data_IF_699863394175
#
_entry.id   IF_699863394175
#
_cell.length_a   1.000
_cell.length_b   1.000
_cell.length_c   1.000
_cell.angle_alpha   90.00
_cell.angle_beta   90.00
_cell.angle_gamma   90.00
#
_symmetry.space_group_name_H-M   'P 1'
#
loop_
_entity.id
_entity.type
_entity.pdbx_description
1 polymer ?
#
# COMPACT_ATOMS: atom_id res chain seq x y z
N UNK A 1 -31.74 -26.26 69.07
CA UNK A 1 -32.73 -25.49 68.28
C UNK A 1 -31.10 -25.87 67.14
N UNK A 2 -31.48 -26.00 65.70
CA UNK A 2 -30.37 -25.42 65.05
C UNK A 2 -30.47 -24.54 64.50
N UNK A 3 -29.35 -23.73 63.96
CA UNK A 3 -29.10 -22.16 63.26
C UNK A 3 -29.36 -22.57 62.09
N UNK A 4 -30.75 -21.09 61.54
CA UNK A 4 -30.81 -21.44 59.79
C UNK A 4 -29.61 -20.63 59.03
N UNK A 5 -29.49 -21.48 58.50
CA UNK A 5 -27.98 -20.80 57.31
C UNK A 5 -29.30 -20.15 56.54
N UNK A 6 -29.61 -18.53 56.51
CA UNK A 6 -29.77 -17.59 55.48
C UNK A 6 -29.02 -17.98 54.50
N UNK A 7 -29.92 -18.69 53.27
CA UNK A 7 -29.89 -18.50 52.10
C UNK A 7 -29.93 -17.06 51.16
N UNK A 8 -28.73 -16.85 50.85
CA UNK A 8 -28.78 -15.44 49.85
C UNK A 8 -29.28 -15.79 48.76
N UNK A 9 -30.32 -14.56 48.06
CA UNK A 9 -31.30 -14.71 47.21
C UNK A 9 -30.77 -15.14 46.08
N UNK A 10 -31.30 -15.71 44.84
CA UNK A 10 -30.85 -16.07 44.03
C UNK A 10 -30.95 -14.74 43.00
N UNK A 11 -29.22 -14.34 42.19
CA UNK A 11 -29.53 -13.25 41.26
C UNK A 11 -30.34 -13.71 40.30
N UNK A 12 -30.94 -12.56 40.13
CA UNK A 12 -31.95 -12.59 38.72
C UNK A 12 -30.78 -12.65 37.48
N UNK A 13 -30.68 -13.61 36.76
CA UNK A 13 -30.39 -13.50 35.75
C UNK A 13 -31.07 -12.48 34.43
N UNK A 14 -30.91 -11.32 34.39
CA UNK A 14 -31.16 -10.45 33.61
C UNK A 14 -30.88 -10.51 31.98
N UNK A 15 -31.99 -9.81 31.29
CA UNK A 15 -31.86 -10.51 29.97
C UNK A 15 -30.81 -9.73 28.74
N UNK A 16 -30.27 -8.66 29.54
CA UNK A 16 -28.86 -7.81 29.26
C UNK A 16 -27.93 -9.38 28.96
N UNK A 17 -27.67 -10.25 30.03
CA UNK A 17 -26.78 -11.27 29.81
C UNK A 17 -26.67 -12.74 28.78
N UNK A 18 -28.00 -12.14 28.30
CA UNK A 18 -28.55 -13.18 27.06
C UNK A 18 -28.48 -12.47 26.16
N UNK A 19 -28.57 -11.40 25.98
CA UNK A 19 -28.36 -10.24 24.64
C UNK A 19 -26.81 -10.40 24.49
N UNK A 20 -25.61 -9.94 25.81
CA UNK A 20 -24.21 -10.07 25.90
C UNK A 20 -23.67 -11.47 25.23
N UNK A 21 -24.10 -12.41 26.08
CA UNK A 21 -24.33 -13.74 25.46
C UNK A 21 -24.06 -14.22 23.84
N UNK A 22 -25.21 -14.18 22.84
CA UNK A 22 -25.61 -13.83 21.70
C UNK A 22 -24.83 -12.70 21.26
N UNK A 23 -24.74 -11.83 21.22
CA UNK A 23 -23.45 -10.95 20.86
C UNK A 23 -22.03 -11.43 20.62
N UNK A 24 -21.50 -12.32 21.81
CA UNK A 24 -19.83 -12.87 21.99
C UNK A 24 -20.63 -14.08 21.35
N UNK A 25 -21.05 -14.71 21.04
CA UNK A 25 -21.28 -15.57 19.60
C UNK A 25 -21.09 -15.09 18.40
N UNK A 26 -21.82 -13.90 18.00
CA UNK A 26 -21.67 -13.62 16.73
C UNK A 26 -21.00 -12.79 16.45
N UNK A 27 -20.02 -12.00 17.51
CA UNK A 27 -19.27 -11.06 17.15
C UNK A 27 -17.79 -11.55 16.55
N UNK A 28 -17.52 -12.91 16.29
CA UNK A 28 -16.43 -13.57 15.85
C UNK A 28 -16.45 -13.66 14.24
N UNK A 29 -17.53 -14.13 13.70
CA UNK A 29 -17.84 -14.45 12.28
C UNK A 29 -18.71 -12.96 11.65
N UNK A 30 -19.16 -12.18 12.59
CA UNK A 30 -19.19 -10.56 11.56
C UNK A 30 -18.17 -10.08 11.93
N UNK A 31 -17.15 -10.20 12.55
CA UNK A 31 -15.85 -9.67 12.73
C UNK A 31 -14.97 -9.80 11.76
N UNK A 32 -14.82 -11.52 11.46
CA UNK A 32 -14.05 -12.20 10.59
C UNK A 32 -14.56 -11.62 9.06
N UNK A 33 -15.77 -11.38 8.84
CA UNK A 33 -16.83 -11.55 7.55
C UNK A 33 -16.32 -9.48 7.07
N UNK A 34 -16.22 -8.83 8.41
CA UNK A 34 -15.95 -7.56 8.10
C UNK A 34 -14.42 -7.23 7.74
N UNK A 35 -13.33 -7.93 8.36
CA UNK A 35 -11.64 -8.40 7.83
C UNK A 35 -11.83 -8.60 6.82
N UNK A 36 -12.51 -9.44 6.62
CA UNK A 36 -12.42 -10.15 4.95
C UNK A 36 -12.90 -9.23 3.61
N UNK A 37 -13.94 -8.46 4.18
CA UNK A 37 -14.60 -7.23 3.09
C UNK A 37 -13.76 -6.04 3.29
N UNK A 38 -12.96 -5.95 4.30
CA UNK A 38 -11.80 -4.97 4.24
C UNK A 38 -10.83 -5.13 3.61
N UNK A 39 -10.05 -6.38 3.60
CA UNK A 39 -8.83 -7.11 2.70
C UNK A 39 -9.39 -7.27 1.56
N UNK A 40 -10.60 -7.58 1.15
CA UNK A 40 -10.95 -7.85 -0.26
C UNK A 40 -10.90 -6.28 -1.08
N UNK A 41 -11.81 -5.06 -0.12
CA UNK A 41 -11.97 -4.10 -0.90
C UNK A 41 -10.48 -3.25 -0.82
N UNK A 42 -9.57 -3.22 -0.19
CA UNK A 42 -7.93 -3.28 -0.16
C UNK A 42 -7.40 -4.03 -1.39
N UNK A 43 -7.68 -5.20 -1.61
CA UNK A 43 -7.10 -5.89 -3.01
C UNK A 43 -7.89 -4.97 -4.11
N UNK A 44 -9.10 -5.12 -3.72
CA UNK A 44 -9.88 -4.28 -5.40
C UNK A 44 -9.17 -2.91 -5.41
N UNK A 45 -8.98 -2.08 -4.83
CA UNK A 45 -8.66 -0.52 -5.07
C UNK A 45 -7.07 -0.67 -5.07
N UNK A 46 -6.31 -1.18 -4.69
CA UNK A 46 -4.74 -1.68 -4.48
C UNK A 46 -4.28 -2.05 -5.58
N UNK A 47 -4.81 -3.23 -6.01
CA UNK A 47 -4.26 -3.91 -6.97
C UNK A 47 -4.86 -4.56 -8.02
N UNK A 48 -6.20 -4.95 -8.10
CA UNK A 48 -7.13 -4.94 -8.84
C UNK A 48 -7.40 -3.60 -10.16
N UNK A 49 -8.17 -2.67 -9.24
CA UNK A 49 -8.17 -1.74 -10.18
C UNK A 49 -7.50 -0.62 -10.84
N UNK A 50 -6.05 -0.94 -10.48
CA UNK A 50 -4.94 -0.09 -11.06
C UNK A 50 -4.30 -1.27 -12.23
N UNK A 51 -4.32 -2.24 -12.08
CA UNK A 51 -3.82 -3.19 -13.42
C UNK A 51 -4.94 -2.80 -14.28
N UNK A 52 -6.11 -3.73 -13.92
CA UNK A 52 -7.46 -3.07 -15.20
C UNK A 52 -7.19 -2.51 -16.02
N UNK A 53 -7.25 -0.54 -15.23
CA UNK A 53 -7.09 0.57 -15.75
C UNK A 53 -5.63 1.06 -16.64
N UNK A 54 -4.59 -0.15 -16.20
CA UNK A 54 -3.42 -0.13 -17.50
C UNK A 54 -3.72 -1.33 -18.50
N UNK A 55 -4.14 -2.05 -18.30
CA UNK A 55 -4.94 -3.07 -19.40
C UNK A 55 -5.65 -2.52 -20.33
N UNK A 56 -7.06 -1.74 -19.45
CA UNK A 56 -7.53 -1.07 -20.60
C UNK A 56 -7.07 0.00 -21.30
N UNK A 57 -5.80 0.76 -20.63
CA UNK A 57 -5.33 1.99 -21.16
C UNK A 57 -5.02 0.92 -22.19
N UNK A 58 -3.87 0.08 -22.55
CA UNK A 58 -3.16 -0.37 -23.50
C UNK A 58 -3.68 -1.15 -24.56
N UNK A 59 -5.14 -1.73 -24.23
CA UNK A 59 -5.70 -1.88 -25.19
C UNK A 59 -6.82 -1.07 -25.71
N UNK A 60 -6.98 0.17 -25.09
CA UNK A 60 -7.23 1.33 -25.98
C UNK A 60 -6.21 2.01 -26.77
N UNK A 61 -5.38 2.24 -26.89
CA UNK A 61 -3.91 2.30 -27.52
C UNK A 61 -4.04 1.37 -28.50
N UNK A 62 -4.09 0.36 -28.78
CA UNK A 62 -4.20 -0.75 -29.59
C UNK A 62 -5.52 -0.49 -30.68
N UNK A 63 -6.38 -0.67 -30.20
CA UNK A 63 -7.64 -0.39 -30.64
C UNK A 63 -7.75 1.29 -31.13
N UNK A 64 -7.17 2.47 -31.06
CA UNK A 64 -7.62 3.95 -31.00
C UNK A 64 -7.51 4.26 -32.63
N UNK A 65 -8.67 4.19 -33.32
CA UNK A 65 -9.52 4.74 -34.70
C UNK A 65 -9.46 5.95 -34.77
N UNK A 66 -9.19 7.14 -33.77
CA UNK A 66 -9.29 8.02 -33.66
C UNK A 66 -8.38 9.04 -35.11
N UNK A 67 -9.52 9.97 -35.99
CA UNK A 67 -8.99 10.80 -36.45
C UNK A 67 -8.44 12.15 -36.28
N UNK A 68 -7.54 12.99 -36.83
CA UNK A 68 -7.66 14.40 -36.36
C UNK A 68 -8.62 15.45 -36.89
N UNK A 69 -9.64 16.33 -36.66
CA UNK A 69 -10.67 16.68 -36.78
C UNK A 69 -10.18 17.64 -38.24
N UNK A 70 -9.13 17.70 -38.14
CA UNK A 70 -8.64 18.73 -39.28
C UNK A 70 -8.37 17.97 -40.55
N UNK A 71 -8.61 16.79 -40.62
CA UNK A 71 -9.07 15.90 -41.86
C UNK A 71 -10.40 15.42 -42.60
N UNK A 72 -11.08 15.84 -41.42
CA UNK A 72 -12.60 15.84 -41.55
C UNK A 72 -13.56 17.07 -41.97
N UNK A 73 -14.67 16.84 -42.80
CA UNK A 73 -15.43 17.86 -43.01
C UNK A 73 -16.48 17.61 -42.34
N UNK A 74 -17.61 19.23 -42.51
CA UNK A 74 -18.42 19.41 -42.19
C UNK A 74 -19.27 19.55 -43.20
N UNK A 75 -20.75 19.26 -43.21
CA UNK A 75 -21.83 19.64 -44.25
C UNK A 75 -23.05 20.24 -43.73
N UNK A 76 -23.60 21.49 -43.85
CA UNK A 76 -24.53 22.11 -43.63
C UNK A 76 -26.16 21.74 -43.48
N UNK A 77 -26.17 20.50 -44.34
CA UNK A 77 -28.00 20.17 -45.12
C UNK A 77 -27.13 18.42 -44.00
N UNK A 78 -26.47 18.24 -43.01
CA UNK A 78 -26.12 16.83 -42.39
C UNK A 78 -27.64 17.13 -41.26
N UNK A 79 -28.40 15.91 -41.02
CA UNK A 79 -29.21 15.23 -40.10
C UNK A 79 -28.59 15.14 -38.88
N UNK A 80 -29.63 15.84 -37.63
CA UNK A 80 -28.97 15.23 -36.64
C UNK A 80 -28.89 13.39 -36.17
N UNK A 81 -28.14 12.66 -35.52
CA UNK A 81 -27.77 11.60 -35.16
C UNK A 81 -27.85 11.25 -34.05
N UNK A 82 -28.74 9.78 -33.47
CA UNK A 82 -28.59 9.90 -31.76
C UNK A 82 -27.10 9.77 -30.87
N UNK A 83 -27.56 10.29 -30.16
CA UNK A 83 -26.05 10.61 -28.98
C UNK A 83 -25.11 11.64 -29.09
N UNK A 84 -24.78 12.57 -30.53
CA UNK A 84 -24.45 13.36 -31.18
C UNK A 84 -24.79 14.71 -31.84
N UNK A 85 -26.21 14.54 -31.73
CA UNK A 85 -27.07 15.33 -32.42
C UNK A 85 -26.24 16.14 -34.43
N UNK A 86 -26.57 17.02 -34.58
CA UNK A 86 -25.21 17.40 -35.54
C UNK A 86 -23.89 17.47 -35.37
N UNK A 87 -23.59 17.39 -33.82
CA UNK A 87 -21.94 17.20 -33.68
C UNK A 87 -21.05 16.29 -33.91
N UNK A 88 -20.83 16.02 -35.41
CA UNK A 88 -20.16 15.13 -36.15
C UNK A 88 -19.68 15.95 -37.24
N UNK A 89 -18.45 15.00 -37.69
CA UNK A 89 -17.92 15.08 -39.00
C UNK A 89 -17.90 14.06 -39.99
N UNK A 90 -17.35 13.91 -41.34
CA UNK A 90 -17.83 13.17 -42.16
C UNK A 90 -16.47 13.10 -42.77
N UNK A 91 -15.96 12.14 -42.98
CA UNK A 91 -14.27 12.02 -44.08
C UNK A 91 -14.89 12.67 -45.69
N UNK A 92 -13.43 13.74 -46.24
CA UNK A 92 -13.83 14.28 -46.95
C UNK A 92 -14.15 12.96 -48.05
N UNK A 93 -13.94 11.99 -48.63
CA UNK A 93 -14.90 10.75 -49.62
C UNK A 93 -15.87 10.78 -49.15
N UNK A 94 -16.94 10.51 -47.76
CA UNK A 94 -18.28 10.63 -47.75
C UNK A 94 -19.15 11.77 -48.44
N UNK A 95 -18.22 13.28 -47.80
CA UNK A 95 -18.65 14.56 -48.11
C UNK A 95 -19.12 14.70 -49.89
N UNK A 96 -17.39 14.02 -50.69
CA UNK A 96 -18.29 13.88 -51.84
C UNK A 96 -19.10 12.89 -52.32
N UNK A 97 -19.28 11.95 -51.38
CA UNK A 97 -20.57 11.01 -51.87
C UNK A 97 -21.92 11.88 -51.55
N UNK A 98 -22.08 12.30 -50.74
CA UNK A 98 -23.46 12.80 -49.99
C UNK A 98 -23.47 14.28 -51.25
N UNK A 99 -22.58 15.39 -51.48
CA UNK A 99 -22.80 15.92 -52.30
C UNK A 99 -23.02 15.59 -53.94
N UNK A 100 -23.16 14.86 -54.58
CA UNK A 100 -22.85 14.08 -55.79
C UNK A 100 -24.55 13.47 -55.71
N UNK A 101 -24.56 12.67 -54.25
CA UNK A 101 -26.15 12.30 -53.99
C UNK A 101 -27.33 13.74 -54.09
N UNK A 102 -27.29 15.06 -53.64
CA UNK A 102 -27.51 16.20 -53.20
C UNK A 102 -27.56 16.80 -54.82
N UNK A 103 -26.73 17.28 -55.33
CA UNK A 103 -26.91 17.42 -56.69
C UNK A 103 -27.72 16.28 -57.88
N UNK A 104 -27.69 15.36 -57.61
CA UNK A 104 -28.46 14.10 -58.65
C UNK A 104 -29.65 14.36 -58.32
N UNK A 105 -30.39 14.33 -57.28
CA UNK A 105 -31.44 14.01 -56.55
C UNK A 105 -32.17 15.42 -56.29
N UNK A 106 -31.53 16.33 -56.28
CA UNK A 106 -32.18 17.99 -55.93
C UNK A 106 -32.85 17.68 -54.66
N UNK A 107 -32.21 16.80 -53.39
CA UNK A 107 -32.72 16.79 -52.05
C UNK A 107 -32.20 18.30 -51.67
N UNK A 108 -32.88 19.50 -50.44
CA UNK A 108 -32.56 20.21 -49.74
C UNK A 108 -32.54 19.38 -48.50
N UNK A 109 -32.29 18.31 -48.30
CA UNK A 109 -31.67 17.67 -46.38
C UNK A 109 -31.65 16.39 -47.07
N UNK A 110 -30.42 15.88 -45.96
CA UNK A 110 -30.71 14.31 -46.39
C UNK A 110 -31.11 13.88 -45.07
N UNK A 111 -31.52 12.39 -45.20
CA UNK A 111 -31.73 11.50 -44.00
C UNK A 111 -30.95 10.66 -43.83
N UNK A 112 -31.25 10.22 -41.78
CA UNK A 112 -29.91 9.69 -41.13
C UNK A 112 -29.37 8.36 -41.64
N UNK A 113 -30.33 7.98 -42.73
CA UNK A 113 -30.23 6.44 -43.63
C UNK A 113 -29.30 6.50 -44.87
N UNK A 114 -29.17 7.94 -45.39
CA UNK A 114 -28.37 8.11 -46.57
C UNK A 114 -26.65 8.23 -45.66
N UNK A 115 -26.71 8.15 -44.36
CA UNK A 115 -24.89 8.55 -44.56
C UNK A 115 -24.17 7.12 -44.11
N UNK A 116 -23.38 7.03 -44.40
CA UNK A 116 -22.36 6.37 -44.16
C UNK A 116 -21.74 6.35 -42.52
N UNK A 117 -22.64 5.54 -41.51
CA UNK A 117 -22.15 5.86 -40.38
C UNK A 117 -20.73 5.22 -39.85
N UNK A 118 -20.24 4.25 -41.27
CA UNK A 118 -18.38 3.82 -40.78
C UNK A 118 -17.53 5.33 -40.97
N UNK A 119 -18.27 6.02 -41.99
CA UNK A 119 -17.60 7.29 -42.10
C UNK A 119 -17.57 8.58 -41.53
N UNK A 120 -18.33 8.21 -39.85
CA UNK A 120 -19.06 9.39 -39.49
C UNK A 120 -17.77 9.32 -38.24
N UNK A 121 -17.75 10.77 -37.52
CA UNK A 121 -16.67 10.41 -36.36
C UNK A 121 -17.04 11.58 -35.75
N UNK A 122 -17.20 11.73 -34.63
CA UNK A 122 -17.92 12.69 -33.22
C UNK A 122 -16.45 13.17 -32.39
N UNK A 123 -16.59 14.56 -32.85
CA UNK A 123 -15.56 15.46 -31.78
C UNK A 123 -15.18 15.14 -30.05
N UNK A 124 -14.42 14.65 -29.88
CA UNK A 124 -14.29 14.70 -28.08
C UNK A 124 -13.74 15.36 -27.79
N UNK A 125 -13.55 15.32 -26.53
CA UNK A 125 -12.73 16.65 -25.90
C UNK A 125 -12.02 17.89 -25.99
N UNK A 126 -10.93 18.55 -25.81
CA UNK A 126 -10.50 19.23 -26.30
C UNK A 126 -10.63 19.63 -28.16
N UNK A 127 -11.88 18.93 -28.47
CA UNK A 127 -11.85 19.16 -30.44
C UNK A 127 -10.86 18.82 -31.12
N UNK A 128 -9.82 18.04 -30.80
CA UNK A 128 -8.62 17.97 -31.70
C UNK A 128 -8.45 16.67 -32.45
N UNK A 129 -9.40 15.53 -31.86
CA UNK A 129 -9.56 14.54 -32.36
C UNK A 129 -10.78 14.15 -31.97
N UNK A 130 -11.61 12.85 -33.10
CA UNK A 130 -13.03 12.91 -33.30
C UNK A 130 -12.96 11.35 -33.24
N UNK A 131 -13.82 10.35 -32.89
CA UNK A 131 -14.17 8.98 -32.30
C UNK A 131 -15.14 8.61 -33.14
N UNK A 132 -14.62 7.35 -34.09
CA UNK A 132 -15.77 6.58 -35.13
C UNK A 132 -17.16 6.80 -34.69
N UNK A 133 -18.01 6.91 -34.86
CA UNK A 133 -19.23 7.48 -34.89
C UNK A 133 -20.07 5.90 -33.77
N UNK A 134 -20.00 4.72 -34.42
CA UNK A 134 -20.12 3.76 -33.85
C UNK A 134 -19.58 2.85 -32.58
N UNK A 135 -17.92 3.40 -32.23
CA UNK A 135 -17.46 3.63 -31.33
C UNK A 135 -17.97 4.48 -30.23
N UNK A 136 -18.49 5.78 -30.32
CA UNK A 136 -18.95 7.12 -29.76
C UNK A 136 -20.52 6.29 -29.19
N UNK A 137 -20.98 5.96 -30.09
CA UNK A 137 -22.47 5.45 -29.95
C UNK A 137 -22.86 4.32 -28.85
N UNK A 138 -21.48 3.33 -29.22
CA UNK A 138 -21.58 2.46 -28.05
C UNK A 138 -21.73 2.55 -26.35
N UNK A 139 -20.56 3.95 -26.41
CA UNK A 139 -20.41 3.96 -25.19
C UNK A 139 -21.59 4.98 -24.56
N UNK A 140 -22.09 6.04 -25.71
CA UNK A 140 -22.72 6.59 -25.18
C UNK A 140 -24.44 5.94 -25.02
N UNK A 141 -24.79 4.60 -25.17
CA UNK A 141 -25.93 4.23 -25.42
C UNK A 141 -25.77 3.23 -23.75
N UNK A 142 -24.56 2.87 -23.32
CA UNK A 142 -24.15 2.22 -21.78
C UNK A 142 -23.97 3.32 -20.77
N UNK A 143 -23.52 4.57 -21.07
CA UNK A 143 -22.95 5.41 -19.96
C UNK A 143 -23.98 6.84 -19.48
N UNK A 144 -24.13 7.12 -18.73
CA UNK A 144 -24.75 8.27 -18.51
C UNK A 144 -24.33 9.61 -19.11
N UNK A 145 -24.89 10.60 -19.87
CA UNK A 145 -24.31 11.75 -20.12
C UNK A 145 -23.11 12.29 -19.66
N UNK A 146 -23.60 11.94 -17.96
CA UNK A 146 -22.93 13.08 -16.83
C UNK A 146 -21.26 12.49 -16.85
N UNK A 147 -21.18 10.89 -17.07
CA UNK A 147 -20.29 10.16 -16.65
C UNK A 147 -19.69 9.84 -17.81
N UNK A 148 -20.09 10.39 -19.22
CA UNK A 148 -18.93 10.10 -20.66
C UNK A 148 -17.77 10.65 -20.41
N UNK A 149 -16.89 10.04 -20.79
CA UNK A 149 -15.27 10.19 -21.17
C UNK A 149 -15.22 11.52 -21.90
N UNK A 150 -14.82 12.55 -21.09
CA UNK A 150 -14.18 13.82 -21.63
C UNK A 150 -12.76 13.31 -22.99
N UNK A 151 -12.19 12.42 -22.87
CA UNK A 151 -11.08 11.90 -23.74
C UNK A 151 -10.97 10.98 -24.81
N UNK A 152 -10.47 11.02 -26.17
CA UNK A 152 -10.64 9.67 -26.78
C UNK A 152 -10.24 8.34 -26.14
N UNK A 153 -9.14 8.47 -24.95
CA UNK A 153 -8.64 7.32 -24.73
C UNK A 153 -9.57 6.65 -23.81
N UNK A 154 -10.39 7.46 -23.03
CA UNK A 154 -11.68 7.30 -22.23
C UNK A 154 -12.95 6.87 -22.91
N UNK A 155 -12.63 7.07 -23.84
CA UNK A 155 -13.88 6.74 -25.10
C UNK A 155 -13.45 5.67 -25.09
N UNK A 156 -12.29 5.09 -25.56
CA UNK A 156 -11.91 3.90 -26.11
C UNK A 156 -11.49 2.72 -24.76
N UNK A 157 -11.36 3.27 -23.87
CA UNK A 157 -11.24 1.98 -22.70
C UNK A 157 -12.65 2.02 -22.41
N UNK A 158 -13.66 2.71 -22.40
CA UNK A 158 -15.19 2.33 -22.40
C UNK A 158 -15.16 1.02 -23.40
N UNK A 159 -15.09 1.24 -24.79
CA UNK A 159 -15.28 0.59 -25.45
C UNK A 159 -14.48 -0.86 -25.40
N UNK A 160 -13.28 -0.90 -24.62
CA UNK A 160 -12.98 -2.03 -24.71
C UNK A 160 -13.62 -2.83 -23.50
N UNK A 161 -14.70 -2.07 -22.65
CA UNK A 161 -15.29 -2.84 -21.57
C UNK A 161 -16.33 -3.23 -22.16
N UNK A 162 -16.94 -2.64 -23.24
CA UNK A 162 -18.23 -2.89 -23.37
C UNK A 162 -18.23 -3.80 -24.58
N UNK A 163 -17.42 -4.23 -25.38
CA UNK A 163 -16.93 -4.85 -26.26
C UNK A 163 -16.22 -6.52 -25.48
N UNK A 164 -15.63 -6.72 -24.98
CA UNK A 164 -15.40 -7.71 -24.11
C UNK A 164 -16.53 -8.46 -23.23
N UNK A 165 -17.10 -9.81 -23.99
CA UNK A 165 -18.21 -10.77 -23.55
C UNK A 165 -17.84 -11.07 -21.67
N UNK A 166 -16.80 -11.38 -21.47
CA UNK A 166 -15.91 -11.24 -19.81
C UNK A 166 -16.14 -10.55 -19.08
N UNK A 167 -16.85 -9.55 -19.66
CA UNK A 167 -16.98 -8.37 -18.30
C UNK A 167 -15.30 -7.48 -17.92
N UNK A 168 -15.98 -7.01 -16.44
CA UNK A 168 -14.85 -6.41 -15.78
C UNK A 168 -13.43 -7.31 -15.13
N UNK A 169 -14.77 -8.53 -14.60
CA UNK A 169 -14.02 -9.70 -13.91
C UNK A 169 -13.03 -10.31 -14.73
N UNK A 170 -13.11 -10.80 -16.45
CA UNK A 170 -12.18 -11.69 -17.51
C UNK A 170 -10.75 -10.66 -17.29
N UNK A 171 -11.25 -9.25 -17.62
CA UNK A 171 -10.10 -8.60 -17.90
C UNK A 171 -9.15 -8.25 -16.28
N UNK A 172 -9.82 -8.06 -15.72
CA UNK A 172 -9.26 -8.06 -14.62
C UNK A 172 -8.14 -9.66 -13.91
N UNK A 173 -8.77 -11.00 -14.34
CA UNK A 173 -8.63 -12.20 -14.16
C UNK A 173 -7.00 -12.22 -15.23
N UNK A 174 -7.15 -11.42 -16.35
CA UNK A 174 -6.09 -11.46 -17.48
C UNK A 174 -4.73 -10.62 -16.68
N UNK A 175 -5.03 -9.63 -16.30
CA UNK A 175 -4.58 -8.38 -15.63
C UNK A 175 -3.24 -9.21 -15.00
N UNK A 176 -4.56 -9.78 -13.85
CA UNK A 176 -3.73 -10.35 -12.69
C UNK A 176 -2.49 -11.60 -12.92
N UNK A 177 -3.32 -12.22 -14.23
CA UNK A 177 -2.55 -13.91 -14.52
C UNK A 177 -0.97 -13.02 -15.05
N UNK A 178 -1.61 -12.21 -15.77
CA UNK A 178 0.00 -11.52 -16.34
C UNK A 178 1.06 -10.79 -15.59
N UNK A 179 0.15 -10.46 -14.77
CA UNK A 179 0.89 -9.70 -13.43
C UNK A 179 2.00 -11.01 -12.70
N UNK A 180 1.30 -11.97 -12.04
CA UNK A 180 1.99 -13.12 -12.07
C UNK A 180 2.89 -13.62 -12.69
N UNK A 181 2.76 -14.03 -14.06
CA UNK A 181 3.26 -14.77 -14.90
C UNK A 181 4.81 -13.26 -15.34
N UNK A 182 4.78 -12.29 -15.15
CA UNK A 182 5.93 -11.06 -15.02
C UNK A 182 6.56 -11.24 -13.90
N UNK A 183 5.63 -11.48 -13.14
CA UNK A 183 6.46 -11.84 -11.50
C UNK A 183 7.36 -12.72 -11.61
N UNK A 184 6.93 -13.97 -11.70
CA UNK A 184 7.78 -15.33 -11.98
C UNK A 184 8.68 -14.82 -12.86
N UNK A 185 8.40 -14.44 -14.18
CA UNK A 185 9.60 -14.57 -14.79
C UNK A 185 10.81 -13.43 -14.42
N UNK A 186 10.44 -12.33 -13.79
CA UNK A 186 11.22 -11.57 -12.82
C UNK A 186 12.17 -12.06 -12.02
N UNK A 187 11.55 -12.45 -10.89
CA UNK A 187 12.23 -13.84 -10.02
C UNK A 187 13.05 -15.12 -10.66
N UNK A 188 12.96 -15.38 -11.33
CA UNK A 188 13.14 -16.21 -12.68
C UNK A 188 14.55 -15.69 -13.02
N UNK A 189 14.70 -15.01 -13.58
CA UNK A 189 15.58 -14.06 -14.13
C UNK A 189 16.47 -13.47 -12.94
N UNK A 190 15.83 -12.55 -12.13
CA UNK A 190 16.57 -12.30 -10.44
C UNK A 190 17.69 -13.40 -9.94
N UNK A 191 16.88 -14.31 -10.02
CA UNK A 191 18.05 -15.69 -9.11
C UNK A 191 19.35 -16.12 -10.92
N UNK A 192 18.95 -15.65 -11.73
CA UNK A 192 20.12 -15.39 -12.39
C UNK A 192 21.00 -14.40 -12.85
N UNK A 193 22.63 -15.01 -12.61
CA UNK A 193 23.58 -13.93 -12.49
C UNK A 193 23.23 -12.58 -13.82
N UNK A 194 22.25 -12.86 -14.67
CA UNK A 194 22.37 -11.72 -15.59
C UNK A 194 21.04 -10.67 -14.63
N UNK A 195 19.92 -11.10 -14.10
CA UNK A 195 18.89 -10.28 -13.77
C UNK A 195 19.64 -9.42 -12.29
N UNK A 196 20.86 -10.18 -11.42
CA UNK A 196 21.31 -8.81 -10.78
C UNK A 196 22.49 -7.89 -11.65
N UNK A 197 22.63 -8.09 -12.00
CA UNK A 197 23.39 -6.94 -13.24
C UNK A 197 22.34 -6.66 -14.00
N UNK A 198 21.45 -6.85 -14.67
CA UNK A 198 20.39 -5.76 -14.78
C UNK A 198 19.55 -4.79 -13.83
N UNK A 199 19.17 -5.33 -12.47
CA UNK A 199 18.68 -4.62 -11.75
C UNK A 199 19.64 -3.30 -11.59
N UNK A 200 21.22 -4.23 -10.83
CA UNK A 200 22.10 -3.33 -10.60
C UNK A 200 21.89 -1.87 -11.53
N UNK A 201 22.35 -2.25 -12.85
CA UNK A 201 21.87 -1.42 -13.80
C UNK A 201 20.93 -0.33 -14.04
N UNK A 202 20.15 -0.64 -13.99
CA UNK A 202 19.06 -0.01 -13.31
C UNK A 202 18.37 1.05 -12.60
N UNK A 203 18.70 0.31 -11.79
CA UNK A 203 19.20 1.58 -10.60
C UNK A 203 20.06 2.44 -10.15
N UNK A 204 20.93 2.31 -10.95
CA UNK A 204 22.81 3.34 -11.21
C UNK A 204 22.14 4.16 -12.23
N UNK A 205 21.57 3.66 -13.12
CA UNK A 205 21.10 4.69 -14.47
C UNK A 205 19.78 5.03 -14.94
N UNK A 206 18.73 4.80 -13.98
CA UNK A 206 17.20 5.35 -14.06
C UNK A 206 17.11 5.84 -12.76
N UNK A 207 17.55 5.08 -11.86
CA UNK A 207 16.69 5.55 -10.42
C UNK A 207 18.14 6.55 -9.48
N UNK A 208 19.20 5.80 -10.16
CA UNK A 208 20.53 7.08 -9.39
C UNK A 208 20.37 8.33 -9.57
N UNK A 209 19.83 9.14 -10.97
CA UNK A 209 19.41 10.32 -11.19
C UNK A 209 18.28 11.15 -11.09
N UNK A 210 17.48 10.34 -10.39
CA UNK A 210 16.34 11.34 -9.85
C UNK A 210 16.91 10.89 -8.55
N UNK A 211 17.37 11.87 -7.63
CA UNK A 211 17.78 12.06 -6.36
C UNK A 211 16.61 12.15 -5.13
N UNK A 212 15.36 12.44 -5.73
CA UNK A 212 14.62 12.18 -4.62
C UNK A 212 13.85 10.56 -4.93
N UNK A 213 13.95 9.88 -6.02
CA UNK A 213 13.05 8.61 -6.54
C UNK A 213 14.06 7.45 -5.69
N UNK A 214 15.87 7.45 -6.04
CA UNK A 214 16.89 6.53 -5.56
C UNK A 214 16.54 6.86 -3.64
N UNK A 215 16.04 7.70 -3.24
CA UNK A 215 16.05 7.38 -1.66
C UNK A 215 14.72 7.08 -1.11
N UNK A 216 13.66 7.01 -1.62
CA UNK A 216 12.21 6.40 -1.51
C UNK A 216 12.18 4.92 -1.61
N UNK A 217 13.02 4.50 -3.13
CA UNK A 217 13.07 3.09 -3.37
C UNK A 217 14.45 2.57 -2.55
N UNK A 218 15.39 2.96 -2.04
CA UNK A 218 16.28 2.42 -1.27
C UNK A 218 15.57 2.16 0.01
N UNK A 219 14.52 2.86 0.20
CA UNK A 219 13.80 2.69 1.82
C UNK A 219 12.98 1.40 1.85
N UNK A 220 12.13 1.62 0.36
CA UNK A 220 11.38 0.80 0.15
C UNK A 220 11.72 -0.54 -0.08
N UNK A 221 12.99 -0.79 -0.75
CA UNK A 221 14.24 -1.94 -0.85
C UNK A 221 14.39 -2.45 0.49
N UNK A 222 14.99 -1.91 1.22
CA UNK A 222 15.44 -1.87 2.77
C UNK A 222 14.46 -2.22 3.64
N UNK A 223 13.33 -2.41 3.70
CA UNK A 223 12.04 -2.40 4.78
C UNK A 223 11.55 -3.51 3.64
N UNK A 224 11.67 -4.00 2.47
CA UNK A 224 11.76 -5.52 1.75
C UNK A 224 12.53 -6.06 2.11
N UNK A 225 13.82 -5.79 1.92
CA UNK A 225 14.63 -6.79 2.34
C UNK A 225 14.80 -7.12 3.67
N UNK A 226 14.46 -6.55 4.28
CA UNK A 226 14.08 -7.17 6.40
C UNK A 226 13.00 -7.65 6.19
N UNK A 227 11.81 -7.87 5.55
CA UNK A 227 10.55 -8.74 5.13
C UNK A 227 10.97 -10.07 4.55
N UNK A 228 11.61 -10.16 3.81
CA UNK A 228 11.74 -10.94 2.90
C UNK A 228 13.13 -12.21 2.85
N UNK A 229 14.44 -11.04 3.26
CA UNK A 229 15.80 -11.30 3.29
C UNK A 229 16.35 -12.21 4.26
N UNK A 230 16.39 -13.66 4.34
CA UNK A 230 17.11 -14.89 5.09
C UNK A 230 19.11 -14.07 4.97
N UNK A 231 18.94 -13.32 5.48
CA UNK A 231 20.01 -12.59 5.93
C UNK A 231 20.81 -12.71 7.32
N UNK A 232 21.53 -13.37 7.16
CA UNK A 232 21.92 -14.21 8.48
C UNK A 232 23.16 -12.99 9.54
N UNK A 233 22.07 -11.74 9.68
CA UNK A 233 22.20 -10.72 10.85
C UNK A 233 21.34 -10.71 11.70
N UNK A 234 21.09 -10.98 12.97
CA UNK A 234 20.53 -11.22 13.83
C UNK A 234 19.38 -10.12 14.16
N UNK A 235 18.68 -9.47 13.22
CA UNK A 235 17.78 -8.07 13.46
C UNK A 235 16.38 -8.67 13.30
N UNK A 236 16.16 -9.60 12.38
CA UNK A 236 14.67 -10.33 12.93
C UNK A 236 14.35 -11.02 13.89
N UNK A 237 14.19 -10.19 14.89
CA UNK A 237 14.13 -10.74 16.36
C UNK A 237 13.32 -9.81 16.54
N UNK A 238 12.16 -10.53 17.49
CA UNK A 238 10.76 -10.01 18.15
C UNK A 238 11.21 -9.87 19.73
N UNK A 239 10.93 -8.39 20.25
CA UNK A 239 11.41 -8.58 21.30
C UNK A 239 10.11 -7.69 22.38
N UNK A 240 10.00 -7.53 23.46
CA UNK A 240 9.62 -6.25 23.93
C UNK A 240 10.30 -5.25 24.85
N UNK A 241 10.18 -4.30 24.53
CA UNK A 241 10.42 -2.88 25.00
C UNK A 241 9.35 -2.38 26.11
N UNK A 242 9.96 -1.30 27.09
CA UNK A 242 8.67 -0.56 27.99
C UNK A 242 8.99 0.67 27.06
N UNK A 243 7.22 0.94 26.77
CA UNK A 243 6.89 1.93 25.58
C UNK A 243 5.58 1.50 26.32
N UNK A 244 4.82 3.53 26.49
CA UNK A 244 5.77 4.79 26.08
C UNK A 244 6.08 5.07 27.54
N UNK A 245 5.68 4.19 28.43
CA UNK A 245 6.67 4.57 29.94
C UNK A 245 7.15 3.38 30.55
N UNK A 246 8.35 3.14 31.52
CA UNK A 246 8.51 2.27 32.52
C UNK A 246 7.60 1.89 33.07
N UNK A 247 7.63 -0.08 32.99
CA UNK A 247 6.33 -0.71 33.60
C UNK A 247 5.11 -0.92 32.37
N UNK A 248 5.56 -0.64 31.28
CA UNK A 248 4.61 -0.74 30.38
C UNK A 248 4.97 -1.50 29.29
N UNK A 249 4.95 -2.94 28.61
CA UNK A 249 5.77 -3.19 28.13
C UNK A 249 4.64 -3.93 26.63
N UNK A 250 5.56 -3.12 25.79
CA UNK A 250 5.23 -3.20 24.17
C UNK A 250 5.36 -3.99 23.16
N UNK A 251 5.43 -4.79 22.84
CA UNK A 251 6.10 -5.86 21.84
C UNK A 251 6.69 -5.20 20.65
N UNK A 252 7.71 -5.86 20.27
CA UNK A 252 8.46 -4.93 19.20
C UNK A 252 9.21 -5.40 18.18
N UNK A 253 9.14 -5.06 16.52
CA UNK A 253 10.39 -6.05 15.98
C UNK A 253 11.47 -4.73 15.64
N UNK A 254 12.88 -5.35 15.85
CA UNK A 254 14.32 -4.75 15.30
C UNK A 254 14.10 -5.07 14.30
N UNK A 255 14.50 -3.43 13.25
CA UNK A 255 15.14 -3.36 12.19
C UNK A 255 16.17 -3.19 12.20
N UNK A 256 17.15 -2.70 12.91
CA UNK A 256 18.94 -2.68 13.49
C UNK A 256 19.47 -1.80 14.38
N UNK A 257 20.14 -1.21 13.88
CA UNK A 257 21.23 0.15 14.55
C UNK A 257 20.64 1.45 14.37
N UNK A 258 20.42 2.09 15.65
CA UNK A 258 19.47 3.86 15.71
C UNK A 258 20.68 4.34 15.31
N UNK A 259 20.04 5.84 14.96
CA UNK A 259 20.89 7.10 14.46
C UNK A 259 21.78 7.22 15.46
N UNK A 260 23.40 7.45 14.29
CA UNK A 260 24.56 8.39 15.57
C UNK A 260 24.49 8.58 16.10
N UNK A 261 23.66 10.13 16.16
CA UNK A 261 23.30 11.22 16.85
C UNK A 261 22.48 11.47 18.05
N UNK A 262 21.53 10.42 17.83
CA UNK A 262 20.77 9.92 18.87
C UNK A 262 21.71 8.55 20.08
N UNK A 263 22.07 7.62 19.41
CA UNK A 263 23.01 6.74 20.03
C UNK A 263 24.34 7.48 20.88
N UNK A 264 25.09 8.71 20.22
CA UNK A 264 25.90 9.38 21.00
C UNK A 264 25.33 10.04 22.07
N UNK A 265 24.33 11.05 21.50
CA UNK A 265 23.03 11.34 22.83
C UNK A 265 23.34 10.76 24.12
N UNK A 266 22.50 9.37 24.19
CA UNK A 266 22.28 8.59 24.73
C UNK A 266 23.11 7.80 25.98
N UNK A 267 24.34 7.65 25.36
CA UNK A 267 25.72 7.34 25.37
C UNK A 267 25.99 5.69 25.95
N UNK A 268 24.94 5.23 25.34
CA UNK A 268 25.37 3.76 24.93
C UNK A 268 24.76 2.96 24.10
N UNK A 269 24.84 1.92 23.36
CA UNK A 269 24.26 1.32 22.19
C UNK A 269 22.60 0.97 21.82
N UNK A 270 22.10 1.80 21.01
CA UNK A 270 20.78 1.84 20.69
C UNK A 270 20.52 0.85 19.30
N UNK A 271 19.05 0.84 19.60
CA UNK A 271 18.52 -0.23 18.29
C UNK A 271 17.36 0.39 18.30
N UNK A 272 16.96 0.58 16.65
CA UNK A 272 15.59 0.63 15.97
C UNK A 272 14.42 -0.48 16.25
N UNK A 273 13.60 -0.25 16.84
CA UNK A 273 12.20 -0.67 16.89
C UNK A 273 11.16 -0.56 16.75
N UNK A 274 10.38 -1.38 16.10
CA UNK A 274 9.30 -0.97 14.89
C UNK A 274 7.84 -1.64 15.93
N UNK A 275 7.50 -0.78 16.80
CA UNK A 275 6.22 -1.13 17.39
C UNK A 275 4.76 -1.18 16.74
N UNK A 276 4.48 -2.50 16.51
CA UNK A 276 3.16 -2.22 15.53
C UNK A 276 1.81 -1.97 16.62
N UNK A 277 1.41 -1.52 15.37
CA UNK A 277 -0.13 -1.30 15.80
C UNK A 277 -1.69 -2.45 16.61
N UNK A 278 -2.37 -3.01 16.85
CA UNK A 278 -3.14 -3.83 16.70
C UNK A 278 -4.51 -3.17 16.03
N UNK A 279 -5.40 -3.61 15.70
CA UNK A 279 -4.60 -5.19 15.00
C UNK A 279 -3.91 -5.36 13.54
N UNK A 280 -3.46 -4.25 13.31
CA UNK A 280 -2.98 -3.80 11.78
C UNK A 280 -1.40 -3.84 12.03
N UNK A 281 -0.33 -5.31 12.12
CA UNK A 281 0.74 -5.34 12.52
C UNK A 281 1.62 -4.82 11.58
N UNK A 282 1.56 -4.31 10.36
CA UNK A 282 2.16 -3.95 9.14
C UNK A 282 1.76 -2.06 9.20
N UNK A 283 1.38 -1.79 10.33
CA UNK A 283 1.48 -0.16 10.81
C UNK A 283 2.52 0.39 12.15
N UNK A 284 2.51 1.57 12.45
CA UNK A 284 3.14 1.48 13.84
C UNK A 284 4.04 2.40 14.21
N UNK A 285 4.81 2.57 15.11
CA UNK A 285 6.12 3.97 15.29
C UNK A 285 7.28 3.08 15.42
N UNK A 286 8.38 3.75 15.13
CA UNK A 286 9.59 3.55 15.37
C UNK A 286 10.33 4.14 16.43
N UNK A 287 10.64 3.41 17.15
CA UNK A 287 11.57 4.03 18.25
C UNK A 287 12.89 3.77 18.34
N UNK A 288 13.51 4.75 18.90
CA UNK A 288 15.36 3.91 19.46
C UNK A 288 15.37 3.68 20.89
N UNK A 289 15.72 2.08 21.19
CA UNK A 289 15.62 2.23 22.42
C UNK A 289 17.46 1.51 22.86
N UNK A 290 17.66 1.90 24.16
CA UNK A 290 18.82 0.94 24.50
C UNK A 290 19.22 -0.10 24.51
N UNK A 291 20.18 -1.26 23.69
CA UNK A 291 19.93 -2.47 23.40
C UNK A 291 20.15 -2.61 25.14
N UNK A 292 20.37 -2.75 25.90
CA UNK A 292 20.51 -3.06 27.13
C UNK A 292 19.14 -3.17 27.83
N UNK A 293 18.25 -2.28 27.43
CA UNK A 293 16.48 -2.09 27.76
C UNK A 293 15.61 -3.05 26.87
N UNK A 294 16.39 -3.34 26.03
CA UNK A 294 15.36 -4.45 24.63
C UNK A 294 15.53 -5.90 25.49
N UNK A 295 14.51 -6.59 25.76
CA UNK A 295 13.89 -8.50 26.25
C UNK A 295 13.88 -8.67 24.65
N UNK A 296 14.48 -9.84 24.17
CA UNK A 296 14.37 -11.03 23.47
C UNK A 296 13.44 -11.84 23.56
N UNK A 297 12.09 -11.34 22.96
CA UNK A 297 11.04 -12.78 22.83
C UNK A 297 11.26 -14.29 22.51
N UNK A 298 11.16 -15.46 22.77
CA UNK A 298 11.29 -16.64 21.92
C UNK A 298 10.29 -16.94 21.49
N UNK A 299 9.92 -16.27 20.40
CA UNK A 299 8.49 -16.78 19.30
C UNK A 299 8.82 -16.27 17.96
N UNK A 300 8.12 -16.65 17.06
CA UNK A 300 7.98 -15.96 15.82
C UNK A 300 7.50 -15.03 15.04
N UNK A 301 7.86 -14.30 14.21
CA UNK A 301 7.01 -13.24 13.83
C UNK A 301 5.57 -13.33 13.49
N UNK A 302 5.58 -14.81 12.55
CA UNK A 302 4.45 -14.97 13.10
C UNK A 302 3.39 -15.10 13.94
N UNK A 303 3.80 -15.71 15.07
CA UNK A 303 3.29 -15.86 16.77
C UNK A 303 2.95 -13.99 16.85
N UNK A 304 4.14 -12.96 17.04
CA UNK A 304 3.82 -11.87 17.19
C UNK A 304 2.81 -11.19 16.24
N UNK A 305 2.77 -11.36 14.82
CA UNK A 305 1.37 -11.07 14.12
C UNK A 305 0.03 -11.52 14.70
N UNK A 306 0.21 -13.02 15.28
CA UNK A 306 -1.29 -13.42 15.57
C UNK A 306 -1.11 -12.73 17.13
N UNK A 307 -0.68 -12.52 17.86
CA UNK A 307 -0.74 -11.68 19.32
C UNK A 307 -1.18 -10.36 18.61
N UNK A 308 -0.75 -9.36 17.66
CA UNK A 308 -1.07 -8.26 17.34
C UNK A 308 -2.27 -8.31 17.10
N UNK A 309 -2.17 -9.19 15.97
CA UNK A 309 -4.39 -9.04 15.29
C UNK A 309 -4.87 -9.35 16.09
N UNK A 310 -4.83 -10.17 17.22
CA UNK A 310 -5.80 -10.61 18.30
C UNK A 310 -5.87 -9.43 19.23
N UNK A 311 -4.96 -8.59 19.20
CA UNK A 311 -5.20 -7.70 20.36
C UNK A 311 -4.85 -8.27 21.94
N UNK A 312 -3.68 -9.16 22.00
CA UNK A 312 -3.09 -9.46 22.96
C UNK A 312 -3.66 -10.72 22.69
N UNK A 313 -5.14 -10.96 22.69
CA UNK A 313 -6.03 -12.20 23.48
C UNK A 313 -5.21 -13.81 23.15
N UNK A 314 -4.10 -13.76 21.34
CA UNK A 314 -3.56 -15.32 21.23
C UNK A 314 -2.08 -14.69 21.65
N UNK A 315 -1.77 -15.22 22.94
CA UNK A 315 -0.43 -15.44 23.58
C UNK A 315 0.19 -16.84 22.86
N UNK A 316 1.33 -16.94 22.44
CA UNK A 316 1.78 -18.40 21.78
C UNK A 316 1.12 -19.49 23.34
N UNK A 317 1.43 -20.69 23.23
CA UNK A 317 1.36 -21.26 23.99
C UNK A 317 2.80 -21.73 24.56
N UNK A 318 4.00 -21.57 24.25
CA UNK A 318 5.08 -21.51 24.81
C UNK A 318 5.62 -20.03 25.61
N UNK A 319 4.89 -19.05 25.75
CA UNK A 319 5.13 -17.77 25.86
C UNK A 319 4.14 -17.45 27.20
N UNK A 320 3.19 -18.30 27.21
CA UNK A 320 1.82 -18.70 28.20
C UNK A 320 2.09 -18.39 29.56
N UNK A 321 1.93 -17.55 30.37
CA UNK A 321 2.06 -17.61 31.89
C UNK A 321 1.29 -19.07 32.86
N UNK A 322 2.46 -19.78 32.85
CA UNK A 322 2.37 -21.33 34.09
C UNK A 322 2.94 -20.95 34.92
N UNK A 323 2.16 -21.41 36.46
CA UNK A 323 2.90 -21.11 37.30
C UNK A 323 4.45 -22.23 37.55
N UNK A 324 4.43 -23.54 37.03
CA UNK A 324 5.30 -23.82 36.61
C UNK A 324 6.45 -23.32 35.34
N UNK A 325 5.87 -23.09 34.49
CA UNK A 325 7.09 -21.98 33.64
C UNK A 325 7.21 -20.66 34.62
N UNK A 326 6.73 -19.98 35.06
CA UNK A 326 7.09 -18.90 35.65
C UNK A 326 8.09 -19.37 36.73
N UNK A 327 8.25 -20.64 37.82
CA UNK A 327 8.98 -20.76 38.77
C UNK A 327 10.51 -21.61 38.35
N UNK A 328 10.21 -21.94 36.73
CA UNK A 328 11.28 -22.35 36.20
C UNK A 328 12.12 -21.16 35.73
N UNK A 329 11.51 -20.47 35.17
CA UNK A 329 12.25 -19.58 34.03
C UNK A 329 12.66 -18.64 35.79
N UNK A 330 12.07 -18.19 36.63
CA UNK A 330 12.41 -17.30 37.94
C UNK A 330 13.73 -18.15 38.54
N UNK A 331 13.74 -19.28 38.53
CA UNK A 331 14.81 -20.43 38.97
C UNK A 331 16.15 -20.00 38.08
N UNK A 332 15.60 -19.99 37.27
CA UNK A 332 16.93 -20.13 35.85
C UNK A 332 17.45 -18.62 35.83
N UNK A 333 16.74 -17.90 35.87
CA UNK A 333 17.40 -16.51 36.48
C UNK A 333 18.03 -16.11 37.55
N UNK A 334 17.53 -16.35 38.50
CA UNK A 334 18.29 -16.21 39.58
C UNK A 334 19.41 -17.85 39.92
N UNK A 335 19.63 -18.48 39.18
CA UNK A 335 20.97 -19.59 38.99
C UNK A 335 21.65 -19.21 38.50
N UNK A 336 21.78 -18.24 37.27
CA UNK A 336 21.89 -17.37 36.35
C UNK A 336 22.18 -15.89 36.40
N UNK A 337 23.54 -15.43 36.70
CA UNK A 337 23.73 -13.96 36.89
C UNK A 337 23.30 -12.92 35.95
N UNK A 338 22.44 -12.81 35.51
CA UNK A 338 21.40 -11.83 35.15
C UNK A 338 20.68 -11.04 36.30
N UNK A 339 21.27 -9.82 36.48
CA UNK A 339 20.57 -8.79 37.66
C UNK A 339 19.37 -8.84 37.16
N UNK A 340 18.36 -9.08 37.83
CA UNK A 340 16.85 -8.43 37.37
C UNK A 340 17.18 -7.24 36.99
N UNK A 341 16.46 -6.90 35.74
CA UNK A 341 16.05 -5.21 35.61
C UNK A 341 14.82 -4.88 36.50
N UNK A 342 15.10 -4.53 37.29
CA UNK A 342 14.65 -4.02 38.47
C UNK A 342 14.20 -2.23 37.77
N UNK A 343 12.63 -2.06 38.00
CA UNK A 343 12.35 -0.88 37.29
C UNK A 343 13.48 0.16 38.47
N UNK A 344 14.68 0.80 37.62
CA UNK A 344 15.23 1.87 38.15
C UNK A 344 14.60 2.76 38.79
N UNK A 345 15.15 3.04 40.27
CA UNK A 345 14.23 4.07 40.63
C UNK A 345 14.18 5.13 40.26
N UNK A 346 13.63 6.46 40.25
CA UNK A 346 14.28 7.72 40.45
C UNK A 346 15.51 8.33 40.87
N UNK A 347 16.21 7.40 41.62
CA UNK A 347 17.41 7.75 42.13
C UNK A 347 18.81 7.07 41.73
N UNK A 348 18.21 6.13 40.97
CA UNK A 348 19.62 5.52 39.75
C UNK A 348 20.03 6.72 38.39
N UNK A 349 18.77 7.63 38.57
CA UNK A 349 19.12 8.71 37.34
C UNK A 349 19.73 9.88 37.82
N UNK A 350 19.67 10.36 39.13
CA UNK A 350 20.74 11.07 39.70
C UNK A 350 21.87 10.90 39.66
N UNK A 351 22.05 9.67 39.88
CA UNK A 351 23.58 8.80 40.40
C UNK A 351 24.70 9.07 38.89
N UNK A 352 23.95 8.76 37.75
CA UNK A 352 23.97 8.89 35.97
C UNK A 352 24.84 10.73 35.37
N UNK A 353 24.51 11.22 36.13
CA UNK A 353 24.94 12.89 36.09
C UNK A 353 26.02 13.17 36.56
N UNK A 354 27.34 13.24 35.65
CA UNK A 354 28.52 14.13 35.88
C UNK A 354 27.94 14.88 37.21
N UNK A 355 28.70 14.71 38.14
CA UNK A 355 28.74 16.05 38.77
C UNK A 355 29.86 17.20 38.14
N UNK A 356 29.15 18.48 38.91
CA UNK A 356 29.95 19.66 38.20
C UNK A 356 31.46 19.90 38.83
N UNK A 357 32.12 18.93 39.54
CA UNK A 357 33.05 19.21 40.34
C UNK A 357 34.81 18.50 39.41
N UNK A 358 34.40 17.60 38.41
CA UNK A 358 34.92 16.75 37.88
C UNK A 358 36.12 17.98 36.79
N UNK A 359 35.35 19.40 36.28
CA UNK A 359 36.64 20.55 35.72
C UNK A 359 37.65 20.68 36.40
N UNK A 360 39.01 20.28 36.14
CA UNK A 360 40.02 20.86 36.43
C UNK A 360 40.53 21.60 34.86
N UNK A 361 40.91 22.90 35.00
CA UNK A 361 41.53 23.78 34.38
C UNK A 361 43.39 23.37 33.73
N UNK A 362 43.33 23.77 32.28
CA UNK A 362 44.75 24.14 32.10
C UNK A 362 46.28 23.37 32.24
N UNK A 363 46.58 22.93 30.67
CA UNK A 363 48.05 23.49 30.48
C UNK A 363 48.40 22.32 29.22
N UNK A 364 48.52 23.22 27.91
CA UNK A 364 48.93 24.41 27.35
C UNK A 364 50.78 23.93 26.74
N UNK A 365 50.70 23.89 25.23
CA UNK A 365 51.83 23.90 23.97
C UNK A 365 51.40 23.64 22.83
N UNK A 366 51.88 24.59 21.44
CA UNK A 366 51.52 25.49 20.63
C UNK A 366 51.22 25.16 19.61
N UNK A 367 50.77 25.46 18.70
CA UNK A 367 50.57 25.79 16.98
C UNK A 367 51.96 25.57 16.62
N UNK A 368 51.99 25.36 15.41
CA UNK A 368 53.21 25.59 14.20
C UNK A 368 52.34 26.76 13.64
N UNK A 369 52.67 27.87 13.35
CA UNK A 369 52.84 28.77 12.36
C UNK A 369 54.14 27.88 10.89
N UNK A 370 53.81 28.12 9.70
CA UNK A 370 53.32 29.01 8.70
C UNK A 370 52.74 28.17 7.12
N UNK A 371 51.80 28.56 6.52
CA UNK A 371 52.61 29.61 5.57
C UNK A 371 51.29 30.28 4.44
N UNK A 372 51.14 31.44 4.48
CA UNK A 372 49.90 31.87 3.04
C UNK A 372 50.96 32.34 2.04
N UNK A 373 50.04 32.13 0.72
CA UNK A 373 51.02 31.98 -0.68
C UNK A 373 51.20 33.33 -0.96
N UNK A 374 51.79 33.49 -2.03
CA UNK A 374 52.43 34.25 -2.97
C UNK A 374 52.75 33.36 -4.78
N UNK A 375 52.33 33.94 -5.48
CA UNK A 375 52.59 34.30 -6.70
C UNK A 375 51.25 33.56 -7.08
#
# INVERSE_FOLDING_TARGET
MPDEVAQAPPRKHGATQFLLKGLAITLPPILTLVILIWVARGVNDYIIQPISTVVRFGFAQLIDRSESIQLLDTLPQLPPLPYCDKNYRITPEERKRLMRFLKLTKADSLEPHEIDLEQVYVPVGDGKRAVPYQDYALVAAHVKPIDMPNSVIGIYMEVVTLRQPLGLVGLSAVGVSLTVIILYYVGRIGTARVGAWGVSKFENLFLGKLPLISNVYSSVKQVTDFLFTDRTVNYNRVVAVEYPRRGVWSLGFVTGESMLQITAAAGEPLVSVLVPTSPAPFTGFTISVPRSEVLDLNMTIDQAFQFCISCGVHVPPQQRVTAELLQQELARRLAGAERPVLPRTPEDHAASSPRPSDARPEDGQPAPDQEAPSS
#
